data_IF_872893306569
#
_entry.id   IF_872893306569
#
_cell.length_a   1.000
_cell.length_b   1.000
_cell.length_c   1.000
_cell.angle_alpha   90.00
_cell.angle_beta   90.00
_cell.angle_gamma   90.00
#
_symmetry.space_group_name_H-M   'P 1'
#
loop_
_entity.id
_entity.type
_entity.pdbx_description
1 polymer ?
#
# COMPACT_ATOMS: atom_id res chain seq x y z
N UNK A 1 -15.59 0.56 7.75
CA UNK A 1 -16.07 0.32 6.52
C UNK A 1 -14.77 0.54 5.16
N UNK A 2 -13.79 0.84 5.70
CA UNK A 2 -12.79 1.40 4.84
C UNK A 2 -11.96 -0.33 4.29
N UNK A 3 -11.94 -1.49 5.14
CA UNK A 3 -11.57 -2.61 4.42
C UNK A 3 -12.18 -3.08 3.28
N UNK A 4 -13.51 -3.21 3.34
CA UNK A 4 -14.77 -3.43 2.50
C UNK A 4 -14.63 -2.84 1.38
N UNK A 5 -14.23 -1.27 1.28
CA UNK A 5 -14.22 -0.63 0.30
C UNK A 5 -12.95 -1.18 -0.50
N UNK A 6 -11.89 -1.25 0.03
CA UNK A 6 -10.78 -1.78 -0.63
C UNK A 6 -10.70 -3.06 -1.04
N UNK A 7 -11.12 -4.18 -0.74
CA UNK A 7 -12.04 -5.67 -1.17
C UNK A 7 -12.90 -5.18 -2.44
N UNK A 8 -13.83 -4.29 -1.91
CA UNK A 8 -14.87 -3.54 -3.19
C UNK A 8 -13.96 -3.21 -4.10
N UNK A 9 -13.13 -1.71 -4.26
CA UNK A 9 -12.39 -1.44 -5.61
C UNK A 9 -11.27 -1.08 -4.66
N UNK A 10 -10.25 -1.86 -5.41
CA UNK A 10 -8.88 -1.67 -4.93
C UNK A 10 -8.02 -0.55 -5.58
N UNK A 11 -9.22 0.56 -6.20
CA UNK A 11 -8.20 1.98 -6.98
C UNK A 11 -8.91 2.91 -5.98
N UNK A 12 -9.08 2.16 -4.94
CA UNK A 12 -10.13 3.76 -3.76
C UNK A 12 -8.54 3.81 -3.12
N UNK A 13 -7.78 4.82 -3.27
CA UNK A 13 -6.67 5.15 -2.95
C UNK A 13 -7.32 6.14 -1.61
N UNK A 14 -7.83 6.65 -1.27
CA UNK A 14 -8.36 7.21 0.05
C UNK A 14 -8.70 6.32 1.19
N UNK A 15 -9.76 5.02 0.72
CA UNK A 15 -9.90 3.42 1.80
C UNK A 15 -8.22 3.11 2.00
N UNK A 16 -7.36 3.13 0.87
CA UNK A 16 -6.21 2.39 1.10
C UNK A 16 -5.45 3.19 2.20
N UNK A 17 -5.26 4.31 2.08
CA UNK A 17 -4.52 5.35 3.19
C UNK A 17 -5.18 4.86 4.50
N UNK A 18 -6.22 5.11 4.43
CA UNK A 18 -7.22 5.14 5.68
C UNK A 18 -6.51 3.20 6.40
N UNK A 19 -6.31 2.39 5.71
CA UNK A 19 -6.52 0.86 5.94
C UNK A 19 -5.11 0.82 6.12
N UNK A 20 -4.24 0.98 5.40
CA UNK A 20 -2.72 0.57 5.23
C UNK A 20 -1.88 0.97 6.56
N UNK A 21 -2.13 1.89 7.51
CA UNK A 21 -1.51 1.84 9.03
C UNK A 21 -2.87 1.81 10.02
N UNK A 22 -3.52 1.37 9.99
CA UNK A 22 -5.21 0.86 11.04
C UNK A 22 -5.42 -0.51 10.74
N UNK A 23 -5.12 -1.41 11.39
CA UNK A 23 -4.08 -1.40 13.54
C UNK A 23 -2.28 -0.81 12.65
N UNK A 24 -1.67 0.11 13.83
CA UNK A 24 -0.67 0.64 12.95
C UNK A 24 0.41 -0.66 12.37
N UNK A 25 1.05 -0.89 11.44
CA UNK A 25 1.66 -1.82 10.17
C UNK A 25 3.26 -1.27 11.05
N UNK A 26 4.09 -0.36 11.10
CA UNK A 26 5.20 0.17 10.80
C UNK A 26 5.36 0.87 9.62
N UNK A 27 4.21 0.93 9.28
CA UNK A 27 4.43 1.68 7.63
C UNK A 27 4.79 3.10 8.00
N UNK A 28 5.75 3.58 7.90
CA UNK A 28 6.01 5.07 8.25
C UNK A 28 5.63 5.88 7.01
N UNK A 29 5.30 7.20 7.08
CA UNK A 29 4.98 8.18 6.18
C UNK A 29 5.93 8.48 5.17
N UNK A 30 7.78 7.69 5.47
CA UNK A 30 8.09 8.41 3.81
C UNK A 30 8.27 6.99 3.35
N UNK A 31 7.65 5.68 3.98
CA UNK A 31 7.12 4.87 3.10
C UNK A 31 5.82 4.88 2.04
N UNK A 32 4.90 5.47 2.58
CA UNK A 32 3.62 6.19 1.70
C UNK A 32 3.59 7.37 1.26
N UNK A 33 5.13 8.12 1.34
CA UNK A 33 5.59 8.84 0.34
C UNK A 33 5.92 8.56 -0.64
N UNK A 34 6.78 7.39 -0.70
CA UNK A 34 7.46 6.47 -1.69
C UNK A 34 6.29 6.15 -2.64
N UNK A 35 5.50 5.33 -2.13
CA UNK A 35 4.26 5.18 -2.95
C UNK A 35 3.11 6.10 -3.61
N UNK A 36 3.30 7.02 -3.02
CA UNK A 36 2.68 8.33 -3.85
C UNK A 36 3.42 8.47 -4.64
N UNK A 37 4.62 8.58 -4.79
CA UNK A 37 5.24 9.59 -5.69
C UNK A 37 5.66 8.35 -6.73
N UNK A 38 5.55 7.01 -6.85
CA UNK A 38 5.61 6.00 -7.57
C UNK A 38 4.14 5.61 -8.70
N UNK A 39 2.82 6.14 -7.88
CA UNK A 39 1.38 6.21 -7.82
C UNK A 39 1.90 7.12 -8.95
N UNK A 40 2.05 8.60 -8.66
CA UNK A 40 1.90 9.79 -9.21
C UNK A 40 2.69 9.56 -10.99
N UNK A 41 4.08 9.33 -10.66
CA UNK A 41 4.98 9.10 -11.62
C UNK A 41 4.62 7.65 -12.60
N UNK A 42 4.04 6.92 -12.26
CA UNK A 42 3.83 5.88 -12.88
C UNK A 42 2.21 5.67 -13.69
N UNK A 43 1.57 6.86 -13.36
CA UNK A 43 0.24 6.99 -13.36
C UNK A 43 -0.73 5.68 -13.10
N UNK A 44 -0.30 5.47 -11.76
CA UNK A 44 -0.84 3.68 -11.00
C UNK A 44 -1.83 3.96 -10.00
N UNK A 45 -2.40 3.05 -9.27
CA UNK A 45 -3.23 3.32 -8.22
C UNK A 45 -2.19 3.02 -7.17
N UNK A 46 -2.53 3.33 -5.95
CA UNK A 46 -1.16 2.97 -4.68
C UNK A 46 -1.47 1.56 -4.76
N UNK A 47 -2.41 0.50 -4.86
CA UNK A 47 -2.13 -0.54 -4.88
C UNK A 47 -1.58 -0.71 -5.61
N UNK A 48 -1.32 -0.78 -7.24
CA UNK A 48 -0.39 -0.99 -8.16
C UNK A 48 1.21 -0.55 -7.68
N UNK A 49 0.76 0.41 -7.37
CA UNK A 49 2.34 1.20 -6.93
C UNK A 49 2.93 0.45 -5.59
N UNK A 50 2.13 -0.13 -4.78
CA UNK A 50 2.48 -0.81 -3.53
C UNK A 50 3.21 -2.39 -4.01
N UNK A 51 2.23 -2.93 -5.00
CA UNK A 51 3.00 -3.70 -5.97
C UNK A 51 4.62 -3.92 -6.51
N UNK A 52 4.50 -2.86 -7.28
CA UNK A 52 5.90 -2.42 -8.14
C UNK A 52 6.91 -2.46 -7.38
N UNK A 53 6.56 -1.49 -6.54
CA UNK A 53 7.69 -1.28 -5.49
C UNK A 53 8.30 -2.56 -4.14
N UNK A 54 7.19 -3.16 -4.21
CA UNK A 54 7.51 -4.71 -3.79
C UNK A 54 8.74 -5.98 -4.92
N UNK A 55 8.07 -5.80 -5.96
CA UNK A 55 8.54 -6.45 -6.66
C UNK A 55 10.26 -6.25 -7.34
N UNK A 56 9.87 -4.68 -6.89
CA UNK A 56 11.79 -3.58 -7.34
C UNK A 56 12.57 -3.64 -5.96
N UNK A 57 11.98 -4.03 -4.94
CA UNK A 57 12.64 -3.92 -3.13
C UNK A 57 13.24 -2.88 -3.21
N UNK A 58 12.06 -1.63 -3.20
CA UNK A 58 12.89 -0.17 -3.45
C UNK A 58 12.19 0.39 -1.78
N UNK A 59 11.83 -0.56 -1.16
CA UNK A 59 11.29 -0.35 0.11
C UNK A 59 12.13 -0.78 1.39
N UNK A 60 12.76 -0.18 2.13
CA UNK A 60 13.04 -0.87 3.82
C UNK A 60 12.18 -1.96 3.92
N UNK A 61 13.13 -3.02 4.63
CA UNK A 61 13.14 -4.33 4.62
C UNK A 61 11.72 -4.45 5.26
N UNK A 62 11.87 -3.82 6.47
CA UNK A 62 10.94 -4.08 7.62
C UNK A 62 9.40 -2.96 6.98
N UNK A 63 9.22 -2.29 6.13
CA UNK A 63 8.39 -2.12 5.49
C UNK A 63 7.31 -2.38 4.86
N UNK A 64 8.37 -3.04 4.15
CA UNK A 64 8.30 -4.22 2.90
C UNK A 64 7.84 -5.27 3.21
N UNK A 65 8.01 -6.03 4.13
CA UNK A 65 7.50 -7.18 4.89
C UNK A 65 5.87 -6.90 5.36
N UNK A 66 5.83 -5.48 5.52
CA UNK A 66 4.81 -4.86 6.46
C UNK A 66 3.49 -4.74 4.98
N UNK A 67 3.98 -3.90 4.00
CA UNK A 67 3.03 -3.81 3.03
C UNK A 67 2.39 -5.14 2.26
N UNK A 68 3.72 -6.30 2.17
CA UNK A 68 3.31 -7.76 1.35
C UNK A 68 2.13 -8.14 2.70
N UNK A 69 2.67 -8.17 3.54
CA UNK A 69 1.61 -8.93 4.80
C UNK A 69 0.40 -8.24 4.66
N UNK A 70 -0.09 -7.05 4.61
CA UNK A 70 -1.23 -6.09 4.53
C UNK A 70 -1.85 -6.69 3.00
N UNK A 71 -1.36 -6.54 1.58
CA UNK A 71 -1.44 -7.04 0.71
C UNK A 71 -2.08 -8.53 0.24
N UNK A 72 -1.39 -8.98 1.05
CA UNK A 72 -1.66 -10.86 1.13
C UNK A 72 -3.03 -10.70 1.92
N UNK A 73 -3.44 -9.81 3.14
CA UNK A 73 -4.36 -9.89 4.09
C UNK A 73 -5.54 -9.74 2.99
N UNK A 74 -5.49 -8.77 2.08
CA UNK A 74 -6.80 -7.99 1.19
C UNK A 74 -6.94 -9.01 -0.07
N UNK A 75 -5.79 -9.72 -0.39
CA UNK A 75 -5.99 -10.76 -1.52
C UNK A 75 -6.38 -12.17 -1.25
N UNK A 76 -6.72 -12.59 0.50
CA UNK A 76 -6.84 -13.61 1.11
C UNK A 76 -8.47 -14.13 0.68
#
# INVERSE_FOLDING_TARGET
LSYLRLIANRNDDAAFERVVNTPTRGIGDRTLDVVRQTSRDRQLTLWQACRELLQEKALAGRAASALQRFMELIDA
#
